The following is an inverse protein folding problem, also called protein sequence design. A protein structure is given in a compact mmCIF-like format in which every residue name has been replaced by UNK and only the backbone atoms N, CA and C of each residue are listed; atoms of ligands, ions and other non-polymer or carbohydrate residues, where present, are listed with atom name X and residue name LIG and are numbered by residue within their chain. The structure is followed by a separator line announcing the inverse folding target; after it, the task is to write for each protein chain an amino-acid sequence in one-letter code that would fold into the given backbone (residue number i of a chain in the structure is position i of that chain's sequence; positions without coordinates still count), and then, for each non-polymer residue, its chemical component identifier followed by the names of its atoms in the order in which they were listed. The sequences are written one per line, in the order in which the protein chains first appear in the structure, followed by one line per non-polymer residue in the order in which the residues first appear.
data_IF_368560475180
#
_entry.id   IF_368560475180
#
_cell.length_a   1.000
_cell.length_b   1.000
_cell.length_c   1.000
_cell.angle_alpha   90.00
_cell.angle_beta   90.00
_cell.angle_gamma   90.00
#
_symmetry.space_group_name_H-M   'P 1'
#
loop_
_entity.id
_entity.type
_entity.pdbx_description
1 polymer ?
#
# COMPACT_ATOMS: atom_id res chain seq x y z
N UNK A 1 60.69 -0.44 -30.04
CA UNK A 1 59.28 -0.11 -30.19
C UNK A 1 58.18 -0.97 -29.94
N UNK A 2 58.13 -0.86 -28.30
CA UNK A 2 56.83 -1.88 -27.84
C UNK A 2 56.52 -0.90 -26.91
N UNK A 3 57.10 0.63 -26.28
CA UNK A 3 56.77 1.04 -25.30
C UNK A 3 55.18 2.27 -25.26
N UNK A 4 54.74 2.31 -26.36
CA UNK A 4 54.13 3.30 -26.93
C UNK A 4 52.46 2.83 -27.14
N UNK A 5 52.09 1.57 -26.78
CA UNK A 5 51.32 1.02 -26.79
C UNK A 5 50.29 0.50 -25.40
N UNK A 6 50.96 1.00 -24.77
CA UNK A 6 50.93 0.76 -23.51
C UNK A 6 49.96 1.92 -22.82
N UNK A 7 50.38 3.37 -23.01
CA UNK A 7 50.14 4.26 -22.56
C UNK A 7 48.65 4.76 -22.68
N UNK A 8 48.51 4.67 -24.44
CA UNK A 8 46.81 5.01 -24.64
C UNK A 8 45.42 3.79 -24.46
N UNK A 9 46.25 3.00 -23.98
CA UNK A 9 45.39 1.64 -22.68
C UNK A 9 44.61 2.49 -22.20
N UNK A 10 45.81 2.98 -20.83
CA UNK A 10 45.69 3.00 -19.48
C UNK A 10 44.78 4.34 -18.99
N UNK A 11 45.29 5.38 -20.27
CA UNK A 11 44.10 6.64 -19.98
C UNK A 11 42.30 6.37 -20.73
N UNK A 12 41.95 5.84 -21.96
CA UNK A 12 41.06 5.11 -22.23
C UNK A 12 40.06 4.53 -20.78
N UNK A 13 40.98 3.55 -20.22
CA UNK A 13 40.39 2.99 -18.99
C UNK A 13 39.79 3.77 -18.28
N UNK A 14 40.86 4.72 -17.63
CA UNK A 14 40.58 6.07 -16.54
C UNK A 14 39.36 6.72 -16.95
N UNK A 15 39.12 7.47 -18.06
CA UNK A 15 38.40 7.82 -18.59
C UNK A 15 37.14 6.65 -18.03
N UNK A 16 36.85 5.92 -18.56
CA UNK A 16 35.84 4.89 -18.67
C UNK A 16 35.36 4.92 -16.98
N UNK A 17 36.33 4.17 -15.84
CA UNK A 17 36.33 4.44 -15.03
C UNK A 17 35.76 5.27 -14.46
N UNK A 18 35.97 6.58 -14.43
CA UNK A 18 35.54 8.03 -13.94
C UNK A 18 34.15 8.25 -14.58
N UNK A 19 33.72 7.73 -15.83
CA UNK A 19 32.30 8.06 -16.08
C UNK A 19 31.58 7.24 -15.76
N UNK A 20 31.74 5.65 -15.13
CA UNK A 20 31.30 4.93 -14.42
C UNK A 20 31.08 5.61 -12.75
N UNK A 21 31.85 5.75 -12.34
CA UNK A 21 31.70 6.46 -10.49
C UNK A 21 30.97 7.82 -10.88
N UNK A 22 30.93 8.48 -12.19
CA UNK A 22 30.13 9.60 -11.76
C UNK A 22 28.57 9.51 -12.06
N UNK A 23 28.32 8.59 -13.10
CA UNK A 23 26.93 7.48 -13.40
C UNK A 23 26.75 6.57 -12.26
N UNK A 24 27.37 6.43 -11.30
CA UNK A 24 26.98 5.57 -9.92
C UNK A 24 26.61 6.40 -8.95
N UNK A 25 27.62 7.84 -8.85
CA UNK A 25 27.35 8.81 -7.66
C UNK A 25 26.00 9.39 -8.20
N UNK A 26 25.34 9.78 -9.09
CA UNK A 26 24.50 10.71 -9.82
C UNK A 26 23.13 9.64 -9.42
N UNK A 27 23.15 8.23 -10.04
CA UNK A 27 22.56 7.46 -9.51
C UNK A 27 22.22 7.06 -8.26
N UNK A 28 23.14 7.17 -7.27
CA UNK A 28 22.80 6.33 -5.70
C UNK A 28 22.37 7.98 -5.19
N UNK A 29 22.99 8.81 -5.78
CA UNK A 29 22.09 10.64 -5.05
C UNK A 29 20.98 10.67 -5.98
N UNK A 30 20.60 10.58 -6.73
CA UNK A 30 19.00 10.73 -7.08
C UNK A 30 18.00 9.78 -6.78
N UNK A 31 18.37 8.72 -6.21
CA UNK A 31 17.64 7.57 -5.57
C UNK A 31 17.82 7.65 -3.88
N UNK A 32 18.85 7.55 -3.83
CA UNK A 32 18.56 8.73 -1.68
C UNK A 32 17.89 9.92 -1.62
N UNK A 33 17.82 10.64 -2.83
CA UNK A 33 17.04 12.23 -2.65
C UNK A 33 15.28 11.56 -2.92
N UNK A 34 14.80 10.48 -3.49
CA UNK A 34 13.71 9.91 -4.06
C UNK A 34 13.12 9.45 -2.74
N UNK A 35 13.89 8.46 -1.86
CA UNK A 35 13.66 7.63 -0.67
C UNK A 35 13.67 8.86 0.57
N UNK A 36 14.50 9.25 0.70
CA UNK A 36 14.28 10.84 1.49
C UNK A 36 12.60 11.90 1.01
N UNK A 37 12.58 12.00 0.18
CA UNK A 37 11.42 12.58 -0.02
C UNK A 37 9.94 12.14 0.15
N UNK A 38 9.92 10.96 -0.07
CA UNK A 38 9.38 9.36 0.43
C UNK A 38 9.07 9.58 1.88
N UNK A 39 9.92 9.71 2.75
CA UNK A 39 10.30 9.51 4.13
C UNK A 39 10.00 10.75 4.49
N UNK A 40 9.67 12.09 4.09
CA UNK A 40 9.50 13.31 4.74
C UNK A 40 8.47 13.24 4.25
N UNK A 41 8.11 12.98 3.03
CA UNK A 41 6.34 12.77 3.12
C UNK A 41 5.64 11.83 3.90
N UNK A 42 5.91 10.76 4.01
CA UNK A 42 5.62 9.70 5.19
C UNK A 42 5.47 10.58 6.92
N UNK A 43 6.28 11.19 7.23
CA UNK A 43 6.57 12.19 8.05
C UNK A 43 5.36 13.24 7.85
N UNK A 44 5.46 14.11 6.93
CA UNK A 44 4.82 15.47 6.87
C UNK A 44 3.18 14.77 6.87
N UNK A 45 2.61 13.38 6.80
CA UNK A 45 1.33 12.94 6.74
C UNK A 45 1.59 12.60 8.30
N UNK A 46 2.16 12.22 8.95
CA UNK A 46 2.18 11.60 10.50
C UNK A 46 2.08 13.07 11.09
N UNK A 47 2.64 13.76 10.98
CA UNK A 47 2.68 15.33 11.51
C UNK A 47 1.15 15.90 11.12
N UNK A 48 0.31 15.75 10.26
CA UNK A 48 -0.52 16.60 9.42
C UNK A 48 -2.00 16.05 10.07
N UNK A 49 -1.33 14.57 10.24
CA UNK A 49 -2.84 13.71 10.97
C UNK A 49 -2.83 14.07 12.44
N UNK A 50 -1.25 14.11 13.26
CA UNK A 50 -1.38 14.13 14.72
C UNK A 50 -1.70 16.06 15.33
N UNK A 51 -1.61 17.09 14.53
CA UNK A 51 -2.31 17.99 14.30
C UNK A 51 -3.33 17.85 14.28
N UNK A 52 -4.23 17.72 12.92
CA UNK A 52 -5.57 17.48 12.86
C UNK A 52 -6.11 16.75 14.28
N UNK A 53 -5.54 15.97 14.80
CA UNK A 53 -6.14 14.97 15.93
C UNK A 53 -6.20 15.90 17.06
N UNK A 54 -5.27 16.88 17.18
CA UNK A 54 -4.94 17.57 18.40
C UNK A 54 -6.19 18.05 19.24
N UNK A 55 -6.97 18.87 18.45
CA UNK A 55 -8.79 19.06 18.98
C UNK A 55 -9.12 18.59 19.27
N UNK A 56 -9.84 17.60 18.90
CA UNK A 56 -10.70 16.40 19.14
C UNK A 56 -9.92 15.50 20.55
N UNK A 57 -8.82 15.30 21.11
CA UNK A 57 -8.08 14.90 21.96
C UNK A 57 -8.13 15.92 23.23
N UNK A 58 -8.01 17.14 22.68
CA UNK A 58 -8.50 18.37 24.00
C UNK A 58 -9.77 18.72 23.95
N UNK A 59 -10.68 18.06 23.32
CA UNK A 59 -12.40 18.23 23.62
C UNK A 59 -12.31 16.70 24.76
N UNK A 60 -12.16 15.90 23.65
CA UNK A 60 -12.78 14.54 24.83
C UNK A 60 -11.66 14.24 25.67
N UNK A 61 -10.58 14.52 25.57
CA UNK A 61 -9.53 13.80 26.88
C UNK A 61 -9.20 13.01 26.50
N UNK A 62 -8.31 12.30 27.05
CA UNK A 62 -7.55 10.62 26.80
C UNK A 62 -8.46 9.46 26.54
N UNK A 63 -9.64 9.82 27.27
CA UNK A 63 -10.87 8.64 27.68
C UNK A 63 -11.40 8.64 26.49
N UNK A 64 -11.40 9.24 25.00
CA UNK A 64 -11.81 9.78 23.94
C UNK A 64 -11.29 8.04 23.37
N UNK A 65 -10.17 7.42 23.30
CA UNK A 65 -9.79 5.84 22.65
C UNK A 65 -10.21 5.03 23.35
N UNK A 66 -11.13 5.11 24.82
CA UNK A 66 -11.53 4.06 25.17
C UNK A 66 -13.17 4.18 25.75
N UNK A 67 -13.81 5.42 25.03
CA UNK A 67 -15.42 5.54 24.74
C UNK A 67 -15.90 4.54 23.66
N UNK A 68 -16.67 4.15 23.62
CA UNK A 68 -17.41 3.49 22.37
C UNK A 68 -18.81 4.04 22.29
N UNK A 69 -19.21 5.71 22.68
CA UNK A 69 -20.02 6.16 22.79
C UNK A 69 -20.16 7.19 21.29
N UNK A 70 -20.98 7.18 20.47
CA UNK A 70 -21.01 8.17 19.38
C UNK A 70 -22.39 8.57 19.15
N UNK A 71 -22.87 9.94 20.13
CA UNK A 71 -23.46 10.60 20.27
C UNK A 71 -23.64 12.05 19.66
N UNK A 72 -23.94 12.10 18.81
CA UNK A 72 -24.12 13.51 17.76
C UNK A 72 -25.07 14.58 18.65
N UNK A 73 -26.24 14.53 18.87
CA UNK A 73 -26.99 15.31 20.16
C UNK A 73 -26.49 15.63 21.07
N UNK A 74 -25.55 14.42 21.69
CA UNK A 74 -24.78 14.77 23.17
C UNK A 74 -23.42 15.43 22.91
N UNK A 75 -23.01 15.37 21.54
CA UNK A 75 -21.74 16.03 21.62
C UNK A 75 -20.84 14.95 21.87
N UNK A 76 -20.93 13.96 22.38
CA UNK A 76 -20.25 12.58 22.62
C UNK A 76 -19.56 11.98 21.85
N UNK A 77 -18.28 12.17 21.75
CA UNK A 77 -17.59 11.06 20.50
C UNK A 77 -16.21 10.24 21.21
N UNK A 78 -16.66 8.79 20.63
CA UNK A 78 -15.48 7.92 20.92
C UNK A 78 -14.78 7.37 19.93
N UNK A 79 -13.34 6.89 20.04
CA UNK A 79 -12.81 6.36 18.90
C UNK A 79 -12.77 5.30 18.88
N UNK A 80 -13.19 4.56 20.14
CA UNK A 80 -13.04 2.81 20.31
C UNK A 80 -14.05 1.67 19.16
N UNK A 81 -14.95 2.39 19.03
CA UNK A 81 -15.55 1.83 17.94
C UNK A 81 -15.06 1.82 16.54
N UNK A 82 -14.41 2.97 15.98
CA UNK A 82 -13.45 3.25 14.76
C UNK A 82 -12.35 2.12 15.02
N UNK A 83 -11.64 2.27 16.28
CA UNK A 83 -10.51 1.32 15.94
C UNK A 83 -10.80 0.06 15.84
N UNK A 84 -11.87 -0.50 16.88
CA UNK A 84 -12.19 -1.85 16.86
C UNK A 84 -12.81 -2.28 15.46
N UNK A 85 -13.50 -1.43 15.55
CA UNK A 85 -14.11 -1.92 13.66
C UNK A 85 -13.15 -2.27 12.59
N UNK A 86 -11.77 -1.10 12.58
CA UNK A 86 -11.27 -1.15 12.00
C UNK A 86 -10.25 -2.48 11.66
N UNK A 87 -9.38 -2.91 13.31
CA UNK A 87 -8.93 -3.81 13.62
C UNK A 87 -9.67 -4.78 13.39
N UNK A 88 -10.60 -5.32 13.79
CA UNK A 88 -11.64 -6.49 13.39
C UNK A 88 -11.46 -6.78 12.25
N UNK A 89 -12.13 -5.87 11.23
CA UNK A 89 -12.52 -6.06 9.83
C UNK A 89 -11.11 -6.42 9.37
N UNK A 90 -10.31 -5.85 9.45
CA UNK A 90 -8.86 -5.92 8.93
C UNK A 90 -8.36 -7.49 9.08
N UNK A 91 -8.38 -7.81 10.01
CA UNK A 91 -7.81 -9.26 10.20
C UNK A 91 -8.54 -10.29 9.88
N UNK A 92 -9.99 -9.69 9.61
CA UNK A 92 -10.73 -11.15 9.04
C UNK A 92 -10.33 -10.81 7.43
N UNK A 93 -10.09 -9.65 7.01
CA UNK A 93 -10.13 -9.53 5.83
C UNK A 93 -8.57 -10.20 4.75
N UNK A 94 -7.52 -9.62 5.79
CA UNK A 94 -6.25 -10.59 5.75
C UNK A 94 -6.33 -12.06 6.18
N UNK A 95 -7.15 -12.40 6.98
CA UNK A 95 -7.36 -13.77 7.93
C UNK A 95 -7.41 -14.98 6.06
N UNK A 96 -8.55 -14.23 5.43
CA UNK A 96 -8.99 -14.75 4.13
C UNK A 96 -8.50 -14.11 3.12
N UNK A 97 -8.28 -13.15 2.87
CA UNK A 97 -7.33 -12.68 1.84
C UNK A 97 -5.81 -13.43 1.33
N UNK A 98 -5.03 -13.86 2.53
CA UNK A 98 -4.03 -14.05 2.56
C UNK A 98 -3.69 -15.73 2.16
N UNK A 99 -4.22 -16.84 2.69
CA UNK A 99 -4.94 -18.17 2.10
C UNK A 99 -5.35 -18.53 0.73
N UNK A 100 -6.05 -17.49 0.29
CA UNK A 100 -6.77 -17.52 -1.01
C UNK A 100 -5.75 -16.94 -1.78
N UNK A 101 -5.19 -16.08 -1.93
CA UNK A 101 -3.97 -15.14 -2.44
C UNK A 101 -2.76 -16.08 -2.51
N UNK A 102 -2.25 -17.13 -2.08
CA UNK A 102 -1.00 -17.89 -1.65
C UNK A 102 -1.68 -19.27 -2.80
N UNK A 103 -2.93 -19.99 -2.46
CA UNK A 103 -3.85 -20.55 -3.41
C UNK A 103 -3.98 -20.48 -4.73
N UNK A 104 -4.12 -19.05 -5.21
CA UNK A 104 -3.99 -18.68 -6.54
C UNK A 104 -2.90 -18.66 -7.07
N UNK A 105 -1.58 -17.94 -6.06
CA UNK A 105 0.26 -17.96 -6.58
C UNK A 105 0.51 -19.73 -7.14
N UNK A 106 -0.18 -20.30 -5.83
CA UNK A 106 0.60 -21.51 -6.28
C UNK A 106 -0.15 -22.27 -7.27
N UNK A 107 -1.48 -22.00 -7.37
CA UNK A 107 -2.03 -22.37 -8.90
C UNK A 107 -1.43 -21.77 -9.61
N UNK A 108 -1.39 -20.80 -10.21
CA UNK A 108 -0.80 -20.57 -11.33
C UNK A 108 0.45 -20.50 -11.63
N UNK A 109 1.25 -20.89 -10.99
CA UNK A 109 3.17 -21.51 -10.73
C UNK A 109 3.48 -22.83 -11.37
N UNK A 110 2.65 -23.93 -10.26
CA UNK A 110 2.64 -25.19 -10.05
C UNK A 110 1.58 -26.41 -11.22
N UNK A 111 0.22 -25.65 -11.46
CA UNK A 111 -0.65 -26.64 -11.47
C UNK A 111 -1.47 -25.96 -12.76
N UNK A 112 -1.37 -24.63 -13.54
CA UNK A 112 -1.73 -23.89 -14.23
C UNK A 112 -1.63 -24.76 -15.78
N UNK A 113 -2.45 -24.86 -16.68
CA UNK A 113 -2.79 -25.23 -17.99
C UNK A 113 -1.90 -24.30 -18.63
N UNK A 114 -1.01 -24.19 -19.44
CA UNK A 114 0.01 -23.25 -20.02
C UNK A 114 -0.23 -22.39 -20.92
N UNK A 115 -1.49 -22.62 -21.21
CA UNK A 115 -3.08 -21.98 -22.28
C UNK A 115 -3.83 -21.17 -21.32
N UNK A 116 -3.69 -21.43 -20.04
CA UNK A 116 -5.04 -20.76 -19.44
C UNK A 116 -4.05 -19.71 -18.20
N UNK A 117 -2.82 -19.69 -17.83
CA UNK A 117 -2.10 -18.78 -17.35
C UNK A 117 -1.88 -17.70 -17.69
N UNK A 118 -1.52 -17.23 -19.03
CA UNK A 118 -1.56 -15.75 -19.39
C UNK A 118 -3.13 -14.95 -19.21
N UNK A 119 -3.95 -15.47 -19.62
CA UNK A 119 -5.40 -14.95 -19.69
C UNK A 119 -5.91 -14.40 -18.08
N UNK A 120 -5.49 -15.67 -17.18
CA UNK A 120 -6.13 -15.38 -15.50
C UNK A 120 -5.16 -14.70 -15.33
N UNK A 121 -3.77 -14.57 -15.47
CA UNK A 121 -2.41 -13.53 -14.86
C UNK A 121 -3.02 -11.90 -15.16
N UNK A 122 -3.71 -11.78 -16.88
CA UNK A 122 -4.14 -10.95 -17.13
C UNK A 122 -5.06 -9.82 -16.41
N UNK A 123 -6.18 -11.11 -16.44
CA UNK A 123 -7.41 -11.00 -15.62
C UNK A 123 -6.92 -10.38 -13.85
N UNK A 124 -6.41 -11.43 -13.37
CA UNK A 124 -5.96 -10.54 -12.13
C UNK A 124 -5.35 -9.54 -11.95
N UNK A 125 -3.91 -8.84 -12.46
CA UNK A 125 -3.31 -7.88 -13.04
C UNK A 125 -4.29 -7.18 -13.53
N UNK A 126 -5.75 -6.87 -14.09
CA UNK A 126 -6.71 -5.85 -14.32
C UNK A 126 -7.79 -5.56 -13.24
N UNK A 127 -8.04 -6.86 -12.30
CA UNK A 127 -8.78 -6.81 -11.18
C UNK A 127 -8.26 -5.82 -10.05
N UNK A 128 -6.66 -6.01 -9.78
CA UNK A 128 -5.79 -5.09 -9.43
C UNK A 128 -5.62 -3.38 -9.29
N UNK A 129 -6.06 -3.70 -11.13
CA UNK A 129 -5.85 -2.26 -11.16
C UNK A 129 -7.45 -1.80 -11.40
N UNK A 130 -8.42 -2.16 -11.06
CA UNK A 130 -9.30 -1.50 -10.86
C UNK A 130 -9.01 -0.56 -9.66
N UNK A 131 -10.02 0.76 -9.56
CA UNK A 131 -9.90 1.67 -8.78
C UNK A 131 -10.89 1.29 -7.53
N UNK A 132 -10.57 1.86 -6.13
CA UNK A 132 -11.13 1.10 -5.04
C UNK A 132 -12.56 1.64 -5.02
N UNK A 133 -12.67 3.15 -5.37
CA UNK A 133 -14.46 3.51 -5.45
C UNK A 133 -15.51 2.90 -6.42
N UNK A 134 -14.34 2.33 -7.66
CA UNK A 134 -15.76 1.09 -8.16
C UNK A 134 -16.40 0.18 -7.10
N UNK A 135 -15.40 -0.72 -6.33
CA UNK A 135 -15.71 -1.53 -5.59
C UNK A 135 -16.44 -1.05 -4.53
N UNK A 136 -16.03 0.00 -3.50
CA UNK A 136 -17.54 1.03 -2.88
C UNK A 136 -18.64 1.32 -3.39
N UNK A 137 -18.69 1.56 -4.53
CA UNK A 137 -19.87 1.84 -5.36
C UNK A 137 -20.68 0.29 -5.68
N UNK A 138 -19.76 -0.29 -6.02
CA UNK A 138 -20.91 -1.78 -6.04
C UNK A 138 -21.13 -2.14 -4.80
N UNK A 139 -20.03 -2.05 -3.96
CA UNK A 139 -20.33 -2.63 -2.67
C UNK A 139 -22.03 -1.76 -1.96
N UNK A 140 -21.73 -0.78 -2.25
CA UNK A 140 -22.86 0.30 -2.35
C UNK A 140 -24.56 0.05 -2.47
N UNK A 141 -24.52 -0.58 -3.87
CA UNK A 141 -25.24 -0.22 -5.13
C UNK A 141 -25.77 -1.92 -5.38
N UNK A 142 -24.38 -2.63 -5.48
CA UNK A 142 -25.44 -4.11 -5.47
C UNK A 142 -25.21 -4.90 -3.98
N UNK A 143 -24.01 -4.75 -3.56
CA UNK A 143 -24.04 -5.93 -2.26
C UNK A 143 -24.74 -5.43 -1.27
N UNK A 144 -24.77 -4.50 -0.71
CA UNK A 144 -25.78 -3.70 0.38
C UNK A 144 -27.30 -4.21 0.06
N UNK A 145 -27.89 -3.91 -1.13
CA UNK A 145 -29.24 -4.20 -0.82
C UNK A 145 -29.22 -6.06 -1.07
N UNK A 146 -28.50 -6.75 -1.99
CA UNK A 146 -28.60 -8.48 -1.52
C UNK A 146 -28.70 -8.81 -0.07
N UNK A 147 -27.11 -7.90 0.54
CA UNK A 147 -27.24 -8.31 1.94
C UNK A 147 -28.46 -8.37 2.80
N UNK A 148 -28.82 -7.17 2.38
CA UNK A 148 -30.52 -6.51 3.21
C UNK A 148 -31.50 -7.65 3.10
N UNK A 149 -31.56 -7.77 1.52
CA UNK A 149 -33.07 -8.68 1.53
C UNK A 149 -32.26 -10.40 1.66
N UNK A 150 -31.19 -11.09 1.37
CA UNK A 150 -30.84 -12.19 1.29
C UNK A 150 -30.40 -12.96 3.21
N UNK A 151 -29.42 -11.60 3.69
CA UNK A 151 -29.10 -11.68 5.02
C UNK A 151 -29.43 -11.45 6.15
N UNK A 152 -29.63 -10.30 6.01
CA UNK A 152 -29.92 -9.38 7.30
C UNK A 152 -31.59 -10.11 7.85
N UNK A 153 -32.36 -10.58 7.13
CA UNK A 153 -33.57 -10.98 7.61
C UNK A 153 -33.25 -12.11 8.67
N UNK A 154 -32.17 -12.81 8.81
CA UNK A 154 -31.76 -13.91 9.49
C UNK A 154 -30.56 -14.00 10.28
N UNK A 155 -30.11 -12.62 10.55
CA UNK A 155 -29.56 -12.11 11.41
C UNK A 155 -30.00 -11.41 12.96
#
# INVERSE_FOLDING_TARGET
MSEAAGTGQVDVQAAKIKLFKLQDMVFHNTTLLFALIVLAGLVGILVSLAVEATPSLKAFGPAFLWTNVWSVPDDEYGALIAIYGTLVTSAIALLIAVPVSFGIALFLTETCPAWLRRPLGTAIELLAGVPSIIYGIWGLFIFAPLFAEYVEPYL
#
